data_IF_362909432565
#
_entry.id   IF_362909432565
#
_cell.length_a   1.000
_cell.length_b   1.000
_cell.length_c   1.000
_cell.angle_alpha   90.00
_cell.angle_beta   90.00
_cell.angle_gamma   90.00
#
_symmetry.space_group_name_H-M   'P 1'
#
loop_
_entity.id
_entity.type
_entity.pdbx_description
1 polymer ?
#
# COMPACT_ATOMS: atom_id res chain seq x y z
N UNK A 1 -44.39 41.93 6.52
CA UNK A 1 -44.04 43.06 4.56
C UNK A 1 -45.00 42.59 3.90
N UNK A 2 -46.36 43.27 4.30
CA UNK A 2 -47.76 43.15 3.69
C UNK A 2 -47.67 43.77 2.07
N UNK A 3 -47.73 43.23 1.23
CA UNK A 3 -48.42 43.78 -0.35
C UNK A 3 -49.25 42.99 -0.69
N UNK A 4 -50.60 42.29 -1.02
CA UNK A 4 -52.02 43.11 -1.09
C UNK A 4 -51.47 44.10 -2.45
N UNK A 5 -52.42 43.28 -3.66
CA UNK A 5 -52.61 43.94 -4.74
C UNK A 5 -54.04 43.84 -5.55
N UNK A 6 -54.89 43.76 -5.38
CA UNK A 6 -55.91 43.77 -5.90
C UNK A 6 -56.22 45.15 -7.01
N UNK A 7 -56.69 44.02 -8.36
CA UNK A 7 -57.06 44.87 -9.18
C UNK A 7 -58.53 44.50 -10.12
N UNK A 8 -59.45 44.85 -9.31
CA UNK A 8 -60.85 44.77 -10.10
C UNK A 8 -61.58 45.91 -11.61
N UNK A 9 -62.21 45.57 -12.03
CA UNK A 9 -62.79 46.28 -12.37
C UNK A 9 -62.63 47.35 -13.93
N UNK A 10 -62.96 46.93 -15.12
CA UNK A 10 -63.93 48.00 -15.70
C UNK A 10 -64.52 47.58 -17.08
N UNK A 11 -65.67 47.27 -17.59
CA UNK A 11 -66.22 46.71 -19.00
C UNK A 11 -66.29 48.16 -19.18
N UNK A 12 -66.11 49.20 -21.11
CA UNK A 12 -66.62 49.43 -21.78
C UNK A 12 -67.85 48.77 -22.64
N UNK A 13 -68.82 49.25 -22.90
CA UNK A 13 -70.71 49.01 -23.18
C UNK A 13 -70.14 49.76 -24.47
N UNK A 14 -71.03 49.22 -25.80
CA UNK A 14 -71.59 49.84 -27.06
C UNK A 14 -71.22 49.79 -28.28
N UNK A 15 -72.20 49.52 -29.07
CA UNK A 15 -72.25 49.99 -30.45
C UNK A 15 -71.95 48.99 -31.48
N UNK A 16 -72.62 48.43 -32.32
CA UNK A 16 -73.96 48.78 -32.81
C UNK A 16 -73.81 48.52 -34.41
N UNK A 17 -73.91 47.57 -35.29
CA UNK A 17 -73.72 47.25 -36.22
C UNK A 17 -74.97 46.47 -36.83
N UNK A 18 -75.93 46.72 -37.32
CA UNK A 18 -76.78 46.33 -37.83
C UNK A 18 -76.51 45.80 -39.17
N UNK A 19 -76.17 44.53 -39.76
CA UNK A 19 -75.58 44.18 -41.04
C UNK A 19 -77.23 42.69 -41.23
N UNK A 20 -78.34 42.97 -41.75
CA UNK A 20 -79.37 42.16 -42.28
C UNK A 20 -78.43 41.56 -43.60
N UNK A 21 -78.54 40.46 -43.75
CA UNK A 21 -77.93 39.43 -44.83
C UNK A 21 -79.32 38.11 -44.62
N UNK A 22 -80.48 38.35 -45.35
CA UNK A 22 -81.75 37.41 -45.77
C UNK A 22 -80.76 36.29 -45.68
N UNK A 23 -80.81 35.04 -45.69
CA UNK A 23 -80.01 33.70 -46.38
C UNK A 23 -81.54 33.10 -45.94
N UNK A 24 -81.77 32.66 -46.80
CA UNK A 24 -82.76 31.59 -47.64
C UNK A 24 -82.49 30.09 -46.88
N UNK A 25 -84.05 30.03 -45.71
CA UNK A 25 -84.51 28.62 -44.92
C UNK A 25 -84.19 27.36 -46.27
N UNK A 26 -83.36 26.79 -46.42
CA UNK A 26 -82.94 25.28 -46.68
C UNK A 26 -82.96 24.56 -45.89
N UNK A 27 -84.25 23.94 -45.20
CA UNK A 27 -83.83 22.22 -44.44
C UNK A 27 -83.71 21.51 -45.05
N UNK A 28 -81.43 21.50 -45.36
CA UNK A 28 -81.53 20.34 -45.61
C UNK A 28 -80.75 19.42 -44.62
N UNK A 29 -80.47 17.91 -44.22
CA UNK A 29 -80.76 17.61 -42.84
C UNK A 29 -79.01 18.22 -42.51
N UNK A 30 -79.38 18.31 -41.06
CA UNK A 30 -79.02 18.77 -40.40
C UNK A 30 -77.41 18.02 -40.80
N UNK A 31 -76.26 18.44 -41.06
CA UNK A 31 -74.94 18.21 -40.76
C UNK A 31 -74.53 17.89 -39.62
N UNK A 32 -73.84 16.51 -38.79
CA UNK A 32 -73.09 16.13 -38.05
C UNK A 32 -72.40 16.92 -37.64
N UNK A 33 -72.06 17.30 -36.19
CA UNK A 33 -71.21 18.32 -35.32
C UNK A 33 -70.05 17.56 -36.04
N UNK A 34 -69.37 18.84 -36.37
CA UNK A 34 -67.73 17.91 -36.42
C UNK A 34 -67.05 18.11 -35.73
N UNK A 35 -67.50 18.35 -34.09
CA UNK A 35 -66.12 17.63 -33.12
C UNK A 35 -66.94 16.22 -32.34
N UNK A 36 -68.07 15.15 -33.07
CA UNK A 36 -68.26 14.01 -32.46
C UNK A 36 -67.27 13.02 -33.14
N UNK A 37 -66.39 13.40 -34.05
CA UNK A 37 -65.86 12.02 -34.74
C UNK A 37 -64.82 11.70 -33.60
N UNK A 38 -63.93 12.38 -33.38
CA UNK A 38 -62.55 11.89 -32.73
C UNK A 38 -62.76 11.23 -31.69
N UNK A 39 -64.20 11.50 -30.88
CA UNK A 39 -64.39 10.61 -29.10
C UNK A 39 -64.65 9.43 -30.40
N UNK A 40 -65.91 9.05 -30.97
CA UNK A 40 -66.36 7.72 -31.40
C UNK A 40 -64.88 6.92 -31.80
N UNK A 41 -64.44 7.41 -32.20
CA UNK A 41 -63.06 6.77 -32.93
C UNK A 41 -62.15 6.59 -31.60
N UNK A 42 -61.92 7.47 -30.50
CA UNK A 42 -61.30 6.80 -29.53
C UNK A 42 -61.60 5.92 -28.73
N UNK A 43 -62.93 5.76 -28.88
CA UNK A 43 -63.57 4.37 -28.24
C UNK A 43 -64.03 3.16 -28.65
N UNK A 44 -64.36 3.14 -29.82
CA UNK A 44 -64.01 2.09 -30.93
C UNK A 44 -62.29 1.57 -30.84
N UNK A 45 -61.67 2.10 -30.92
CA UNK A 45 -60.36 1.69 -30.28
C UNK A 45 -59.93 1.13 -28.80
N UNK A 46 -60.14 2.07 -28.15
CA UNK A 46 -60.48 1.45 -26.56
C UNK A 46 -60.65 0.09 -26.81
N UNK A 47 -62.19 -0.29 -27.25
CA UNK A 47 -63.11 -1.25 -27.51
C UNK A 47 -61.99 -2.25 -28.78
N UNK A 48 -61.93 -2.28 -29.16
CA UNK A 48 -60.89 -3.26 -30.10
C UNK A 48 -59.50 -3.16 -29.11
N UNK A 49 -58.95 -2.80 -28.41
CA UNK A 49 -57.77 -3.18 -27.49
C UNK A 49 -58.17 -4.29 -26.39
N UNK A 50 -59.16 -3.54 -25.67
CA UNK A 50 -59.66 -4.57 -24.80
C UNK A 50 -60.39 -5.89 -25.54
N UNK A 51 -60.85 -5.98 -26.83
CA UNK A 51 -61.04 -7.38 -26.94
C UNK A 51 -59.92 -8.17 -27.82
N UNK A 52 -58.62 -6.84 -27.94
CA UNK A 52 -57.31 -7.95 -28.27
C UNK A 52 -56.90 -8.31 -27.14
N UNK A 53 -56.85 -7.92 -26.32
CA UNK A 53 -56.16 -8.48 -24.69
C UNK A 53 -56.74 -10.08 -25.00
N UNK A 54 -58.65 -9.33 -24.61
CA UNK A 54 -59.15 -11.13 -24.56
C UNK A 54 -58.85 -12.00 -25.66
N UNK A 55 -58.66 -11.66 -27.26
CA UNK A 55 -57.98 -12.51 -28.09
C UNK A 55 -56.63 -12.98 -27.81
N UNK A 56 -55.76 -12.41 -27.46
CA UNK A 56 -54.63 -12.58 -27.01
C UNK A 56 -54.60 -13.66 -25.79
N UNK A 57 -55.55 -13.55 -24.81
CA UNK A 57 -55.45 -14.85 -23.87
C UNK A 57 -56.11 -16.11 -24.49
N UNK A 58 -57.25 -15.91 -25.03
CA UNK A 58 -57.58 -16.94 -25.69
C UNK A 58 -56.38 -18.22 -26.57
N UNK A 59 -55.69 -16.78 -27.56
CA UNK A 59 -55.04 -17.36 -28.58
C UNK A 59 -53.66 -17.90 -27.81
N UNK A 60 -53.13 -17.18 -26.56
CA UNK A 60 -51.99 -18.02 -26.05
C UNK A 60 -52.38 -19.09 -25.01
N UNK A 61 -53.79 -19.10 -24.59
CA UNK A 61 -54.04 -20.94 -23.88
C UNK A 61 -53.94 -21.70 -25.08
N UNK A 62 -54.00 -21.59 -26.45
CA UNK A 62 -53.59 -22.56 -27.08
C UNK A 62 -52.61 -22.99 -27.94
N UNK A 63 -51.16 -21.46 -27.37
CA UNK A 63 -49.85 -21.65 -27.89
C UNK A 63 -49.04 -21.63 -27.03
N UNK A 64 -48.11 -22.37 -26.72
CA UNK A 64 -47.44 -22.74 -25.48
C UNK A 64 -46.18 -21.98 -25.46
N UNK A 65 -46.39 -20.69 -26.30
CA UNK A 65 -45.72 -19.18 -25.89
C UNK A 65 -45.77 -18.61 -24.98
N UNK A 66 -45.01 -18.78 -24.10
CA UNK A 66 -44.99 -17.62 -22.79
C UNK A 66 -45.26 -16.42 -22.44
N UNK A 67 -45.60 -15.30 -23.50
CA UNK A 67 -45.46 -13.59 -23.89
C UNK A 67 -46.57 -13.10 -23.78
N UNK A 68 -48.00 -13.74 -24.15
CA UNK A 68 -49.14 -13.87 -24.74
C UNK A 68 -50.19 -12.67 -23.12
N UNK A 69 -49.28 -13.57 -21.91
CA UNK A 69 -50.43 -12.44 -20.62
C UNK A 69 -49.79 -11.04 -20.72
N UNK A 70 -48.20 -11.32 -21.21
CA UNK A 70 -47.79 -9.35 -21.13
C UNK A 70 -47.98 -8.55 -21.84
N UNK A 71 -48.78 -8.99 -23.14
CA UNK A 71 -48.94 -8.60 -24.22
C UNK A 71 -50.29 -8.13 -23.89
N UNK A 72 -51.25 -9.06 -23.13
CA UNK A 72 -52.83 -8.40 -22.66
C UNK A 72 -52.61 -7.85 -21.61
N UNK A 73 -51.64 -7.74 -20.48
CA UNK A 73 -51.91 -7.17 -19.30
C UNK A 73 -51.29 -5.31 -20.27
N UNK A 74 -50.65 -5.32 -20.87
CA UNK A 74 -50.35 -4.20 -21.47
C UNK A 74 -51.38 -3.56 -22.60
N UNK A 75 -51.98 -4.50 -23.36
CA UNK A 75 -53.64 -3.88 -23.89
C UNK A 75 -54.39 -3.56 -22.67
N UNK A 76 -54.79 -3.79 -21.59
CA UNK A 76 -55.85 -3.37 -20.74
C UNK A 76 -54.85 -2.26 -20.19
N UNK A 77 -53.94 -2.31 -19.98
CA UNK A 77 -53.38 -0.87 -19.56
C UNK A 77 -53.63 0.18 -20.70
N UNK A 78 -53.08 -0.04 -21.82
CA UNK A 78 -53.72 0.91 -22.94
C UNK A 78 -55.19 1.57 -22.82
N UNK A 79 -56.15 0.17 -23.06
CA UNK A 79 -57.55 0.41 -22.95
C UNK A 79 -57.75 1.64 -21.79
N UNK A 80 -57.45 0.95 -20.41
CA UNK A 80 -57.47 2.04 -18.55
C UNK A 80 -57.01 3.30 -19.16
N UNK A 81 -55.97 3.57 -19.75
CA UNK A 81 -55.70 4.94 -20.08
C UNK A 81 -56.39 5.76 -21.08
N UNK A 82 -56.83 5.16 -22.02
CA UNK A 82 -57.93 5.50 -23.14
C UNK A 82 -59.31 6.31 -22.81
N UNK A 83 -59.61 5.32 -21.58
CA UNK A 83 -61.04 5.20 -21.31
C UNK A 83 -61.34 6.02 -20.37
N UNK A 84 -59.54 6.33 -19.48
CA UNK A 84 -59.60 7.50 -18.25
C UNK A 84 -59.49 8.94 -19.11
N UNK A 85 -59.10 9.18 -20.17
CA UNK A 85 -58.31 9.72 -21.28
C UNK A 85 -60.30 10.36 -21.65
N UNK A 86 -60.67 9.34 -22.25
CA UNK A 86 -62.43 9.97 -22.58
C UNK A 86 -63.37 10.39 -21.42
N UNK A 87 -63.10 10.44 -20.33
CA UNK A 87 -63.97 10.81 -19.33
C UNK A 87 -63.66 12.37 -19.28
N UNK A 88 -62.45 11.94 -19.55
CA UNK A 88 -61.86 13.83 -19.37
C UNK A 88 -62.06 15.23 -20.59
N UNK A 89 -62.50 14.03 -21.65
CA UNK A 89 -62.69 14.64 -22.88
C UNK A 89 -64.30 15.06 -22.82
N UNK A 90 -65.18 14.56 -22.29
CA UNK A 90 -66.69 14.97 -22.30
C UNK A 90 -67.09 15.97 -21.86
N UNK A 91 -68.05 16.90 -22.97
CA UNK A 91 -68.07 18.12 -22.84
C UNK A 91 -68.78 18.87 -21.20
N UNK A 92 -68.19 20.23 -21.15
CA UNK A 92 -68.43 20.41 -19.76
C UNK A 92 -70.23 20.73 -19.61
N UNK A 93 -71.04 21.32 -20.62
CA UNK A 93 -71.97 21.55 -21.25
C UNK A 93 -73.33 20.53 -21.66
N UNK A 94 -72.32 19.27 -21.45
CA UNK A 94 -73.55 17.75 -21.69
C UNK A 94 -74.40 17.59 -20.09
N UNK A 95 -75.60 17.42 -20.55
CA UNK A 95 -76.30 17.25 -19.14
C UNK A 95 -76.75 15.90 -18.79
N UNK A 96 -75.98 15.43 -19.26
CA UNK A 96 -75.19 13.36 -18.68
C UNK A 96 -73.64 13.59 -18.62
N UNK A 97 -72.95 14.75 -18.73
CA UNK A 97 -72.01 14.42 -18.14
C UNK A 97 -71.36 13.69 -17.13
N UNK A 98 -72.24 14.11 -16.04
CA UNK A 98 -71.69 13.18 -15.06
C UNK A 98 -71.61 11.68 -15.17
N UNK A 99 -72.63 11.04 -15.59
CA UNK A 99 -73.25 9.78 -15.50
C UNK A 99 -72.08 9.10 -16.77
N UNK A 100 -71.77 10.05 -17.92
CA UNK A 100 -71.07 9.68 -18.80
C UNK A 100 -69.54 9.15 -18.46
N UNK A 101 -69.07 10.50 -17.67
CA UNK A 101 -67.98 10.52 -17.02
C UNK A 101 -67.70 9.21 -15.81
N UNK A 102 -68.26 8.60 -14.91
CA UNK A 102 -68.54 8.04 -14.00
C UNK A 102 -69.13 6.61 -15.02
N UNK A 103 -69.39 6.26 -16.02
CA UNK A 103 -69.32 5.16 -17.08
C UNK A 103 -67.71 4.57 -18.02
N UNK A 104 -67.41 5.76 -17.95
CA UNK A 104 -65.71 5.87 -18.82
C UNK A 104 -64.65 5.71 -17.38
N UNK A 105 -64.87 5.99 -16.60
CA UNK A 105 -64.14 6.02 -15.13
C UNK A 105 -64.41 4.23 -14.95
N UNK A 106 -65.63 3.45 -14.34
CA UNK A 106 -66.24 2.56 -14.42
C UNK A 106 -65.22 2.01 -15.84
N UNK A 107 -65.46 1.84 -16.90
CA UNK A 107 -64.68 0.98 -17.73
C UNK A 107 -62.90 1.37 -17.71
N UNK A 108 -62.61 2.15 -17.53
CA UNK A 108 -61.00 2.49 -17.11
C UNK A 108 -60.67 0.96 -16.12
N UNK A 109 -61.77 1.09 -15.09
CA UNK A 109 -61.10 0.71 -13.93
C UNK A 109 -61.46 -0.63 -14.40
N UNK A 110 -62.01 -1.19 -14.79
CA UNK A 110 -62.45 -2.61 -15.18
C UNK A 110 -60.83 -2.89 -15.58
N UNK A 111 -60.49 -2.39 -17.12
CA UNK A 111 -59.78 -2.94 -17.62
C UNK A 111 -58.58 -2.43 -17.02
N UNK A 112 -58.07 -1.62 -15.76
CA UNK A 112 -57.07 -1.94 -14.87
C UNK A 112 -56.75 -3.10 -14.15
N UNK A 113 -58.24 -3.26 -13.13
CA UNK A 113 -58.28 -4.84 -12.76
C UNK A 113 -58.12 -5.75 -13.54
N UNK A 114 -58.10 -5.70 -14.81
CA UNK A 114 -58.43 -7.05 -15.65
C UNK A 114 -56.55 -7.34 -16.35
N UNK A 115 -55.85 -5.78 -16.16
CA UNK A 115 -54.07 -5.92 -16.45
C UNK A 115 -53.64 -6.29 -15.09
N UNK A 116 -53.74 -6.25 -14.08
CA UNK A 116 -53.71 -6.71 -12.69
C UNK A 116 -54.06 -8.17 -12.95
N UNK A 117 -55.06 -8.81 -13.02
CA UNK A 117 -55.33 -10.48 -12.75
C UNK A 117 -54.77 -11.25 -14.39
N UNK A 118 -54.32 -10.07 -14.97
CA UNK A 118 -53.81 -11.26 -16.16
C UNK A 118 -52.13 -10.83 -15.76
N UNK A 119 -51.60 -10.15 -15.27
CA UNK A 119 -50.07 -9.91 -14.68
C UNK A 119 -50.18 -11.01 -13.65
N UNK A 120 -51.15 -11.10 -12.74
CA UNK A 120 -50.71 -11.57 -11.21
C UNK A 120 -50.75 -13.48 -11.81
N UNK A 121 -51.94 -14.02 -12.48
CA UNK A 121 -51.59 -14.83 -13.37
C UNK A 121 -50.24 -15.59 -14.15
N UNK A 122 -49.70 -14.38 -14.99
CA UNK A 122 -48.35 -15.17 -15.62
C UNK A 122 -46.96 -14.80 -14.87
N UNK A 123 -46.78 -14.03 -13.57
CA UNK A 123 -46.19 -13.74 -13.00
C UNK A 123 -46.08 -14.34 -11.41
N UNK A 124 -47.14 -14.62 -11.19
CA UNK A 124 -47.63 -14.46 -9.42
C UNK A 124 -47.22 -13.93 -9.05
N UNK A 125 -47.67 -12.39 -9.32
CA UNK A 125 -47.45 -10.79 -8.46
C UNK A 125 -47.73 -10.13 -8.86
N UNK A 126 -48.23 -9.60 -8.20
CA UNK A 126 -48.96 -8.23 -8.70
C UNK A 126 -48.74 -7.38 -9.39
N UNK A 127 -49.40 -6.80 -9.96
CA UNK A 127 -49.07 -5.51 -11.24
C UNK A 127 -48.55 -4.41 -10.27
N UNK A 128 -46.97 -4.09 -10.67
CA UNK A 128 -46.49 -3.02 -10.14
C UNK A 128 -45.60 -2.45 -11.17
N UNK A 129 -45.17 -1.30 -10.56
CA UNK A 129 -44.21 -0.05 -11.74
C UNK A 129 -45.13 1.12 -12.20
N UNK A 130 -44.06 1.72 -12.80
CA UNK A 130 -44.42 3.39 -12.98
C UNK A 130 -45.61 3.30 -14.21
N UNK A 131 -46.16 2.50 -14.57
CA UNK A 131 -47.65 2.10 -15.70
C UNK A 131 -48.40 1.72 -14.71
N UNK A 132 -48.50 0.88 -13.81
CA UNK A 132 -49.30 0.96 -13.09
C UNK A 132 -49.87 2.20 -11.68
N UNK A 133 -48.59 2.45 -11.64
CA UNK A 133 -48.91 3.84 -10.51
C UNK A 133 -49.19 4.51 -11.39
N UNK A 134 -48.74 5.36 -12.89
CA UNK A 134 -49.50 6.39 -13.42
C UNK A 134 -51.08 5.95 -13.70
N UNK A 135 -51.14 5.13 -14.35
CA UNK A 135 -52.91 4.67 -14.78
C UNK A 135 -53.71 4.63 -13.37
N UNK A 136 -53.37 4.09 -12.04
CA UNK A 136 -54.07 4.42 -10.64
C UNK A 136 -54.37 5.40 -10.09
N UNK A 137 -53.34 6.17 -10.17
CA UNK A 137 -53.12 7.57 -10.10
C UNK A 137 -53.68 8.43 -10.66
N UNK A 138 -54.02 8.35 -11.78
CA UNK A 138 -54.95 9.31 -12.93
C UNK A 138 -56.74 8.84 -12.18
N UNK A 139 -56.90 7.40 -12.27
CA UNK A 139 -57.63 7.12 -11.61
C UNK A 139 -58.07 7.56 -10.31
N UNK A 140 -57.18 7.85 -9.90
CA UNK A 140 -57.89 7.89 -8.73
C UNK A 140 -58.43 9.42 -8.59
N UNK A 141 -57.41 10.34 -9.10
CA UNK A 141 -58.01 11.78 -9.67
C UNK A 141 -58.82 12.29 -10.28
N UNK A 142 -59.39 11.12 -11.43
CA UNK A 142 -60.41 11.41 -11.86
C UNK A 142 -61.96 10.65 -10.71
N UNK A 143 -61.71 9.72 -10.17
CA UNK A 143 -62.65 9.39 -9.43
C UNK A 143 -63.13 10.73 -8.18
N UNK A 144 -61.74 11.38 -7.94
CA UNK A 144 -62.08 12.32 -6.85
C UNK A 144 -62.91 13.58 -7.40
N UNK A 145 -63.04 13.87 -8.17
CA UNK A 145 -63.05 15.14 -9.32
C UNK A 145 -64.64 14.59 -9.66
N UNK A 146 -65.06 13.79 -9.68
CA UNK A 146 -66.26 12.97 -10.17
C UNK A 146 -67.26 12.92 -8.77
N UNK A 147 -66.68 12.26 -7.95
CA UNK A 147 -67.02 11.75 -6.65
C UNK A 147 -68.23 12.80 -6.08
N UNK A 148 -67.77 14.18 -6.06
CA UNK A 148 -68.39 15.05 -5.13
C UNK A 148 -69.62 15.45 -6.08
N UNK A 149 -70.05 15.59 -7.42
CA UNK A 149 -70.97 15.51 -8.22
C UNK A 149 -71.86 14.68 -8.14
N UNK A 150 -71.48 13.38 -8.44
CA UNK A 150 -72.57 12.06 -7.95
C UNK A 150 -73.34 12.40 -6.84
N UNK A 151 -74.87 12.27 -6.78
CA UNK A 151 -75.68 12.28 -5.63
C UNK A 151 -75.41 11.40 -4.68
N UNK A 152 -75.02 11.48 -3.27
CA UNK A 152 -74.94 10.52 -2.20
C UNK A 152 -76.06 9.76 -2.25
N UNK A 153 -75.75 8.62 -2.01
CA UNK A 153 -76.93 7.70 -1.35
C UNK A 153 -77.25 6.68 -2.55
N UNK A 154 -76.41 6.80 -4.07
CA UNK A 154 -77.00 6.40 -5.35
C UNK A 154 -76.41 4.96 -5.31
N UNK A 155 -76.32 4.20 -6.10
CA UNK A 155 -75.24 2.91 -6.45
C UNK A 155 -73.92 3.56 -7.07
N UNK A 156 -74.31 4.35 -8.05
CA UNK A 156 -73.27 5.07 -9.21
C UNK A 156 -72.06 5.49 -7.81
N UNK A 157 -72.52 6.38 -6.70
CA UNK A 157 -71.70 6.27 -6.01
C UNK A 157 -71.26 6.04 -5.01
N UNK A 158 -71.96 4.97 -4.26
CA UNK A 158 -71.56 3.73 -3.63
C UNK A 158 -70.18 2.91 -4.37
N UNK A 159 -70.10 2.67 -5.60
CA UNK A 159 -69.11 1.91 -6.51
C UNK A 159 -68.18 3.20 -6.76
N UNK A 160 -68.33 4.36 -6.90
CA UNK A 160 -67.55 5.27 -6.78
C UNK A 160 -66.37 5.37 -5.70
N UNK A 161 -67.17 5.33 -4.55
CA UNK A 161 -66.46 5.86 -3.25
C UNK A 161 -65.64 4.14 -2.83
N UNK A 162 -66.36 2.72 -3.23
CA UNK A 162 -65.55 2.06 -2.91
C UNK A 162 -64.04 1.64 -3.99
N UNK A 163 -64.43 1.99 -5.32
CA UNK A 163 -63.24 2.25 -6.36
C UNK A 163 -62.14 3.45 -5.79
N UNK A 164 -62.66 4.24 -5.76
CA UNK A 164 -61.77 5.66 -4.86
C UNK A 164 -60.78 4.76 -3.70
N UNK A 165 -61.59 4.32 -2.50
CA UNK A 165 -60.87 3.94 -1.50
C UNK A 165 -59.32 2.70 -2.02
N UNK A 166 -60.05 1.57 -3.14
CA UNK A 166 -59.37 0.69 -3.92
C UNK A 166 -58.12 1.29 -4.43
N UNK A 167 -58.23 2.19 -5.33
CA UNK A 167 -57.01 3.44 -5.82
C UNK A 167 -56.28 3.77 -4.99
N UNK A 168 -56.91 4.48 -3.80
CA UNK A 168 -56.14 4.94 -2.80
C UNK A 168 -54.60 3.99 -1.99
N UNK A 169 -55.60 3.17 -1.76
CA UNK A 169 -54.83 1.49 -0.75
C UNK A 169 -53.51 1.54 -2.16
N UNK A 170 -54.26 1.38 -3.18
CA UNK A 170 -53.15 0.97 -4.77
C UNK A 170 -51.88 1.72 -4.55
N UNK A 171 -52.54 2.68 -4.64
CA UNK A 171 -51.39 4.19 -5.49
C UNK A 171 -50.42 4.14 -4.20
N UNK A 172 -51.16 3.89 -2.52
CA UNK A 172 -50.10 4.39 -1.62
C UNK A 172 -49.55 2.48 -1.49
N UNK A 173 -49.88 1.51 -1.55
CA UNK A 173 -49.12 0.51 -1.65
C UNK A 173 -48.05 0.78 -2.80
N UNK A 174 -47.93 1.05 -3.74
CA UNK A 174 -47.31 1.19 -5.14
C UNK A 174 -45.76 2.56 -4.88
N UNK A 175 -46.40 3.10 -4.13
CA UNK A 175 -44.91 4.02 -3.48
C UNK A 175 -44.63 3.75 -2.72
N UNK A 176 -45.05 3.22 -1.68
CA UNK A 176 -44.26 2.19 -0.83
C UNK A 176 -43.42 1.56 -1.52
N UNK A 177 -43.36 0.60 -1.94
CA UNK A 177 -42.67 -0.60 -2.92
C UNK A 177 -41.52 0.75 -3.97
N UNK A 178 -42.12 1.41 -4.38
CA UNK A 178 -40.87 2.60 -4.97
C UNK A 178 -39.88 3.36 -4.39
N UNK A 179 -40.38 3.67 -3.10
CA UNK A 179 -39.63 4.18 -1.71
C UNK A 179 -38.66 3.52 -1.17
N UNK A 180 -39.29 1.96 -1.48
CA UNK A 180 -38.36 0.61 -0.76
C UNK A 180 -37.82 0.30 -2.04
N UNK A 181 -37.62 0.50 -3.54
CA UNK A 181 -36.56 -0.13 -4.26
C UNK A 181 -35.56 1.14 -4.05
N UNK A 182 -36.12 2.42 -4.21
CA UNK A 182 -34.77 3.59 -4.16
C UNK A 182 -34.27 3.37 -3.07
N UNK A 183 -34.95 2.78 -2.06
CA UNK A 183 -33.75 2.77 -0.76
C UNK A 183 -32.78 1.48 -1.00
N UNK A 184 -33.06 0.32 -1.56
CA UNK A 184 -32.59 -0.77 -1.70
C UNK A 184 -31.77 -0.80 -2.70
N UNK A 185 -31.75 0.44 -4.10
CA UNK A 185 -30.74 1.03 -5.14
C UNK A 185 -29.78 2.03 -3.85
N UNK A 186 -30.61 2.69 -3.57
CA UNK A 186 -29.11 3.05 -3.15
C UNK A 186 -27.91 2.52 -1.55
N UNK A 187 -28.84 1.45 -1.19
CA UNK A 187 -27.70 0.72 -0.32
C UNK A 187 -27.35 -0.28 -1.16
N UNK A 188 -27.35 -0.85 -2.21
CA UNK A 188 -26.37 -1.39 -2.92
C UNK A 188 -24.96 -0.27 -3.65
N UNK A 189 -25.39 0.73 -3.74
CA UNK A 189 -24.23 1.56 -4.23
C UNK A 189 -23.85 2.21 -3.09
N UNK A 190 -24.29 2.23 -1.87
CA UNK A 190 -23.24 2.55 -0.95
C UNK A 190 -22.45 1.09 -0.41
N UNK A 191 -22.69 -0.16 -0.74
CA UNK A 191 -22.00 -1.06 -0.87
C UNK A 191 -20.97 -1.54 -1.62
N UNK A 192 -21.42 -1.02 -2.63
CA UNK A 192 -19.94 -0.89 -4.27
C UNK A 192 -19.13 0.85 -3.87
N UNK A 193 -19.63 1.47 -3.28
CA UNK A 193 -18.42 2.27 -3.05
C UNK A 193 -17.53 2.02 -2.06
N UNK A 194 -17.97 1.57 -0.87
CA UNK A 194 -17.65 0.70 0.30
C UNK A 194 -16.47 -0.56 -0.40
N UNK A 195 -16.88 -1.41 -1.45
CA UNK A 195 -15.95 -2.11 -2.10
C UNK A 195 -14.86 -1.47 -2.66
N UNK A 196 -15.31 -0.75 -3.40
CA UNK A 196 -14.24 0.25 -4.01
C UNK A 196 -13.41 0.88 -3.65
N UNK A 197 -13.56 1.60 -2.20
CA UNK A 197 -13.04 2.22 -0.99
C UNK A 197 -12.20 1.46 -0.55
N UNK A 198 -12.23 0.16 -0.25
CA UNK A 198 -11.84 -1.05 0.54
C UNK A 198 -10.32 -1.22 -0.88
N UNK A 199 -10.84 -1.41 -2.08
CA UNK A 199 -10.17 -2.13 -2.98
C UNK A 199 -8.85 -1.09 -3.39
N UNK A 200 -9.51 0.40 -3.08
CA UNK A 200 -8.46 1.66 -3.01
C UNK A 200 -7.33 1.76 -2.37
N UNK A 201 -7.67 1.52 -1.01
CA UNK A 201 -7.00 1.20 0.24
C UNK A 201 -6.02 0.12 0.36
N UNK A 202 -6.76 -1.25 -0.24
CA UNK A 202 -5.55 -2.65 -0.40
C UNK A 202 -4.37 -2.27 -1.55
N UNK A 203 -4.45 -1.34 -2.54
CA UNK A 203 -3.88 -1.42 -3.75
C UNK A 203 -2.47 0.21 -3.15
N UNK A 204 -3.20 1.08 -1.99
CA UNK A 204 -2.41 1.97 -1.67
C UNK A 204 -1.33 1.09 -0.56
N UNK A 205 -2.13 0.21 -0.02
CA UNK A 205 -1.08 -0.84 1.26
C UNK A 205 0.08 -1.75 0.49
N UNK A 206 -0.73 -1.93 -0.67
CA UNK A 206 0.60 -2.66 -1.71
C UNK A 206 1.33 -1.91 -2.50
N UNK A 207 1.30 -0.72 -2.45
CA UNK A 207 2.26 0.35 -3.53
C UNK A 207 3.56 0.49 -1.57
N UNK A 208 2.77 0.86 -0.95
CA UNK A 208 3.53 1.34 -0.06
C UNK A 208 4.60 0.17 0.61
N UNK A 209 3.68 -1.51 0.47
CA UNK A 209 4.63 -2.49 0.53
C UNK A 209 5.85 -2.68 -0.37
N UNK A 210 5.86 -2.41 -1.75
CA UNK A 210 6.55 -2.62 -2.67
C UNK A 210 7.47 -1.51 -2.60
N UNK A 211 7.08 0.10 -1.88
CA UNK A 211 8.16 1.14 -1.85
C UNK A 211 9.13 0.17 -0.63
N UNK A 212 8.24 -0.11 0.11
CA UNK A 212 9.33 -0.57 1.73
C UNK A 212 10.26 -1.10 1.10
N UNK A 213 10.03 -2.78 0.36
CA UNK A 213 10.73 -3.71 0.29
C UNK A 213 11.50 -2.85 -1.12
N UNK A 214 11.58 -1.82 -1.69
CA UNK A 214 12.51 -1.44 -2.93
C UNK A 214 13.50 -0.72 -2.13
N UNK A 215 12.94 0.08 -0.84
CA UNK A 215 13.94 0.71 -0.01
C UNK A 215 14.92 -0.60 0.48
N UNK A 216 14.45 -1.55 1.01
CA UNK A 216 15.00 -2.55 1.89
C UNK A 216 16.03 -3.15 0.45
N UNK A 217 15.68 -3.15 -0.50
CA UNK A 217 17.22 -3.80 -1.26
C UNK A 217 17.81 -3.15 -1.82
N UNK A 218 17.44 -1.62 -1.87
CA UNK A 218 18.56 -0.39 -1.74
C UNK A 218 19.50 -0.45 -0.82
N UNK A 219 19.30 -0.50 0.18
CA UNK A 219 20.20 -0.70 1.64
C UNK A 219 21.10 -1.67 1.43
N UNK A 220 19.85 -2.90 1.04
CA UNK A 220 20.79 -4.34 0.97
C UNK A 220 22.56 -4.08 0.35
N UNK A 221 22.18 -3.50 -1.02
CA UNK A 221 23.20 -2.80 -2.03
C UNK A 221 24.04 -2.38 -1.67
N UNK A 222 23.84 -0.86 -0.60
CA UNK A 222 24.87 -0.10 -0.37
C UNK A 222 25.50 -0.91 0.44
N UNK A 223 25.20 -1.84 1.26
CA UNK A 223 25.88 -2.83 1.90
C UNK A 223 26.99 -3.71 1.53
N UNK A 224 26.45 -4.22 0.92
CA UNK A 224 27.04 -4.73 -0.25
C UNK A 224 28.59 -4.08 -0.61
N UNK A 225 28.35 -2.63 -1.24
CA UNK A 225 28.91 -1.95 -1.53
C UNK A 225 30.07 -1.56 -0.74
N UNK A 226 29.32 -1.19 0.23
CA UNK A 226 30.52 -1.17 1.83
C UNK A 226 31.35 -1.99 2.35
N UNK A 227 30.43 -3.29 2.10
CA UNK A 227 31.58 -4.45 2.59
C UNK A 227 32.72 -4.37 1.37
N UNK A 228 32.14 -4.64 -0.13
CA UNK A 228 33.65 -4.78 -1.21
C UNK A 228 34.42 -3.51 -0.99
N UNK A 229 34.07 -2.32 -0.28
CA UNK A 229 34.81 -1.26 -0.09
C UNK A 229 35.80 -1.62 0.65
N UNK A 230 35.38 -2.39 1.69
CA UNK A 230 36.32 -2.87 3.38
C UNK A 230 36.84 -3.44 2.71
N UNK A 231 36.82 -4.61 1.70
CA UNK A 231 37.79 -6.01 1.47
C UNK A 231 38.78 -5.00 0.36
N UNK A 232 38.52 -4.34 -0.39
CA UNK A 232 39.07 -3.99 -1.46
C UNK A 232 40.69 -2.70 -0.25
N UNK A 233 39.88 -2.28 0.62
CA UNK A 233 40.63 -1.95 1.47
C UNK A 233 41.70 -2.63 2.07
N UNK A 234 41.04 -3.51 2.68
CA UNK A 234 41.83 -4.79 3.78
C UNK A 234 42.83 -5.26 2.85
N UNK A 235 42.61 -5.21 1.16
CA UNK A 235 43.86 -6.21 0.34
C UNK A 235 44.73 -4.77 0.48
N UNK A 236 44.63 -3.64 -0.41
CA UNK A 236 45.54 -2.69 0.34
C UNK A 236 46.60 -3.20 0.92
N UNK A 237 45.83 -3.24 1.95
CA UNK A 237 46.38 -3.21 3.53
C UNK A 237 47.36 -3.92 3.60
N UNK A 238 46.89 -5.32 3.08
CA UNK A 238 47.77 -6.53 3.25
C UNK A 238 49.00 -6.74 2.15
N UNK A 239 49.18 -5.93 1.23
CA UNK A 239 49.66 -5.18 -0.16
C UNK A 239 50.83 -4.11 0.51
N UNK A 240 50.45 -3.55 1.37
CA UNK A 240 51.42 -2.83 2.31
C UNK A 240 52.02 -3.16 3.05
N UNK A 241 50.90 -4.34 4.06
CA UNK A 241 51.97 -4.81 5.05
C UNK A 241 53.22 -5.87 4.61
N UNK A 242 52.79 -6.90 3.18
CA UNK A 242 53.77 -7.39 2.63
C UNK A 242 54.82 -6.83 1.52
N UNK A 243 54.58 -5.02 1.44
CA UNK A 243 55.51 -4.85 1.43
C UNK A 243 56.85 -4.27 2.40
N UNK A 244 55.77 -4.29 3.56
CA UNK A 244 56.84 -4.05 5.00
C UNK A 244 57.32 -5.04 5.90
N UNK A 245 56.74 -5.90 5.38
CA UNK A 245 57.75 -7.03 5.93
C UNK A 245 58.46 -7.63 5.15
N UNK A 246 58.90 -7.87 3.45
CA UNK A 246 60.18 -7.74 3.69
C UNK A 246 61.44 -6.61 3.71
N UNK A 247 60.91 -5.77 4.25
CA UNK A 247 61.60 -4.59 4.74
C UNK A 247 62.37 -5.23 6.25
N UNK A 248 61.15 -5.35 7.12
CA UNK A 248 61.35 -5.95 8.51
C UNK A 248 62.21 -7.20 8.41
N UNK A 249 62.21 -8.21 7.42
CA UNK A 249 62.94 -9.36 7.33
C UNK A 249 64.46 -9.34 7.41
N UNK A 250 64.31 -8.67 5.91
CA UNK A 250 66.08 -7.75 6.12
C UNK A 250 66.83 -6.86 7.32
N UNK A 251 65.79 -6.14 7.74
CA UNK A 251 66.34 -5.49 8.64
C UNK A 251 67.04 -6.60 9.79
N UNK A 252 65.78 -7.07 9.93
CA UNK A 252 66.71 -8.83 11.12
C UNK A 252 67.07 -9.29 10.72
N UNK A 253 67.34 -9.45 9.73
CA UNK A 253 68.96 -10.34 9.30
C UNK A 253 70.20 -9.61 9.38
N UNK A 254 70.09 -8.52 8.99
CA UNK A 254 71.16 -7.42 9.03
C UNK A 254 71.45 -7.20 10.23
N UNK A 255 70.66 -6.85 11.38
CA UNK A 255 71.16 -6.60 12.67
C UNK A 255 71.33 -7.82 13.72
N UNK A 256 71.18 -9.03 13.23
CA UNK A 256 71.26 -10.29 13.80
C UNK A 256 72.91 -10.26 13.01
N UNK A 257 72.98 -9.93 12.19
CA UNK A 257 74.81 -10.48 11.69
C UNK A 257 75.47 -9.66 11.95
N UNK A 258 75.16 -8.63 11.99
CA UNK A 258 76.01 -7.54 12.29
C UNK A 258 76.37 -7.77 14.33
N UNK A 259 75.51 -8.38 15.06
CA UNK A 259 75.40 -8.92 16.34
C UNK A 259 76.62 -10.11 16.78
N UNK A 260 76.24 -10.93 15.78
CA UNK A 260 77.48 -11.57 15.46
C UNK A 260 78.50 -11.73 15.21
N UNK A 261 79.16 -10.89 14.26
CA UNK A 261 80.16 -10.36 13.58
C UNK A 261 81.12 -9.59 14.57
N UNK A 262 80.12 -8.82 15.60
CA UNK A 262 80.96 -7.97 16.67
C UNK A 262 81.32 -9.40 17.42
N UNK A 263 80.52 -9.90 17.87
CA UNK A 263 80.85 -10.93 19.21
C UNK A 263 81.55 -11.92 18.50
N UNK A 264 82.11 -12.20 17.59
CA UNK A 264 83.37 -12.82 17.04
C UNK A 264 84.64 -11.94 17.09
N UNK A 265 84.52 -10.79 16.68
CA UNK A 265 85.39 -9.99 16.82
C UNK A 265 86.19 -9.56 18.06
N UNK A 266 85.40 -9.27 19.19
CA UNK A 266 85.72 -9.32 20.47
C UNK A 266 86.20 -10.31 21.10
N UNK A 267 85.33 -11.81 20.87
CA UNK A 267 86.31 -13.16 20.93
C UNK A 267 87.54 -12.70 20.54
N UNK A 268 88.10 -12.88 19.19
CA UNK A 268 89.06 -12.73 18.48
C UNK A 268 90.08 -11.80 19.44
N UNK A 269 89.59 -10.19 19.59
CA UNK A 269 91.30 -9.32 20.39
C UNK A 269 90.79 -10.09 22.30
N UNK A 270 90.24 -10.96 22.55
CA UNK A 270 90.32 -10.97 23.92
C UNK A 270 91.01 -12.77 23.84
N UNK A 271 91.06 -13.31 22.69
CA UNK A 271 91.82 -14.47 22.66
C UNK A 271 93.18 -14.38 22.39
N UNK A 272 93.91 -12.99 21.60
CA UNK A 272 95.33 -12.42 21.17
C UNK A 272 96.13 -11.59 22.59
N UNK A 273 94.39 -11.14 23.33
CA UNK A 273 95.11 -10.39 24.61
C UNK A 273 95.60 -11.34 25.67
N UNK A 274 94.62 -12.80 25.23
CA UNK A 274 94.94 -13.86 26.83
C UNK A 274 96.45 -14.53 26.55
N UNK A 275 96.51 -14.68 25.20
CA UNK A 275 98.29 -15.03 24.83
C UNK A 275 99.29 -13.49 25.08
N UNK A 276 99.53 -13.33 26.00
CA UNK A 276 100.26 -12.36 26.89
C UNK A 276 101.78 -12.71 26.24
N UNK A 277 102.25 -13.10 25.21
CA UNK A 277 103.62 -13.59 25.22
C UNK A 277 103.91 -12.09 24.72
N UNK A 278 103.54 -11.00 23.75
CA UNK A 278 104.27 -9.90 23.57
C UNK A 278 104.37 -8.89 23.78
N UNK A 279 103.04 -8.73 25.12
CA UNK A 279 103.00 -7.84 26.09
C UNK A 279 104.51 -7.65 27.15
N UNK A 280 103.98 -9.16 27.65
CA UNK A 280 105.09 -9.25 29.17
C UNK A 280 106.74 -9.24 28.22
N UNK A 281 106.99 -9.38 26.85
CA UNK A 281 108.46 -9.37 26.31
C UNK A 281 108.46 -7.56 26.35
N UNK A 282 107.70 -6.62 25.94
CA UNK A 282 107.63 -5.11 25.93
C UNK A 282 108.36 -4.85 27.33
N UNK A 283 107.27 -5.36 28.64
CA UNK A 283 108.06 -5.18 29.66
C UNK A 283 109.17 -5.24 30.26
N UNK A 284 109.60 -6.40 29.99
CA UNK A 284 110.75 -7.53 30.29
C UNK A 284 111.67 -6.74 29.94
N UNK A 285 111.61 -6.08 28.15
CA UNK A 285 112.66 -5.69 27.88
C UNK A 285 113.24 -3.84 28.19
N UNK A 286 111.35 -3.17 28.61
CA UNK A 286 112.13 -2.11 28.99
C UNK A 286 112.40 -1.87 30.76
N UNK A 287 112.23 -3.59 31.12
CA UNK A 287 112.84 -3.39 32.52
C UNK A 287 114.22 -3.86 32.73
N UNK A 288 114.89 -4.66 31.82
CA UNK A 288 116.35 -4.97 31.22
C UNK A 288 116.39 -3.71 30.50
N UNK A 289 116.69 -2.72 29.71
CA UNK A 289 116.96 -1.47 29.18
C UNK A 289 117.14 -0.52 30.48
N UNK A 290 116.54 -0.23 31.37
CA UNK A 290 116.48 0.14 32.41
C UNK A 290 117.49 -0.05 33.71
N UNK A 291 117.75 -1.63 33.15
CA UNK A 291 119.02 -1.95 34.27
C UNK A 291 118.05 -2.43 35.59
N UNK A 292 116.83 -2.58 35.68
CA UNK A 292 115.88 -3.06 37.04
C UNK A 292 115.61 -4.42 36.62
N UNK A 293 115.93 -5.23 35.66
CA UNK A 293 115.23 -7.01 35.71
C UNK A 293 116.23 -7.68 36.46
N UNK A 294 115.24 -7.92 37.89
CA UNK A 294 115.73 -9.07 38.44
C UNK A 294 114.89 -10.23 38.23
N UNK A 295 115.42 -11.55 37.33
CA UNK A 295 114.09 -12.77 37.20
C UNK A 295 113.79 -13.69 38.65
N UNK A 296 114.04 -13.55 39.73
CA UNK A 296 114.16 -13.80 40.78
C UNK A 296 112.47 -13.28 41.52
N UNK A 297 112.07 -11.73 41.49
CA UNK A 297 110.72 -11.04 41.71
C UNK A 297 109.84 -11.46 40.61
N UNK A 298 108.67 -11.66 41.34
CA UNK A 298 107.34 -11.92 40.43
C UNK A 298 106.68 -10.77 40.01
N UNK A 299 106.80 -9.36 40.87
CA UNK A 299 106.08 -8.16 40.19
C UNK A 299 107.06 -6.73 39.62
N UNK A 300 107.07 -7.05 38.25
CA UNK A 300 107.79 -5.86 37.61
C UNK A 300 107.22 -4.59 37.62
N UNK A 301 106.24 -4.64 38.08
CA UNK A 301 105.42 -2.98 38.04
C UNK A 301 105.65 -2.49 39.06
N UNK A 302 106.49 -2.99 40.29
CA UNK A 302 106.73 -2.19 41.56
C UNK A 302 108.04 -1.82 41.57
N UNK A 303 108.99 -1.53 40.30
CA UNK A 303 110.15 -1.02 40.49
C UNK A 303 109.82 0.56 40.16
N UNK A 304 110.67 1.17 40.45
CA UNK A 304 110.48 2.71 40.55
C UNK A 304 111.66 3.25 39.19
N UNK A 305 111.43 2.50 37.87
CA UNK A 305 111.20 3.24 36.80
C UNK A 305 110.43 3.63 36.19
N UNK A 306 110.49 5.17 35.36
CA UNK A 306 109.68 6.01 35.01
C UNK A 306 108.96 4.83 33.23
N UNK A 307 110.15 4.12 32.86
CA UNK A 307 109.72 3.57 31.42
C UNK A 307 108.79 2.13 32.43
N UNK A 308 108.80 1.74 33.28
CA UNK A 308 108.33 0.48 33.10
C UNK A 308 106.41 0.79 33.29
N UNK A 309 107.06 1.73 34.41
CA UNK A 309 105.53 2.71 34.81
C UNK A 309 104.95 2.62 33.73
N UNK A 310 105.30 3.38 31.97
CA UNK A 310 104.37 3.91 31.89
C UNK A 310 103.51 2.90 30.59
N UNK A 311 104.93 1.21 30.57
CA UNK A 311 104.34 0.77 30.36
C UNK A 311 103.19 -0.48 30.87
N UNK A 312 103.65 -0.49 32.35
CA UNK A 312 102.18 -0.95 32.77
C UNK A 312 101.16 -0.05 32.93
N UNK A 313 101.46 0.97 32.57
CA UNK A 313 99.97 1.86 33.10
C UNK A 313 99.24 1.23 31.29
N UNK A 314 99.94 1.93 30.46
CA UNK A 314 99.13 0.86 29.62
C UNK A 314 98.71 -0.56 29.10
N UNK A 315 99.20 -1.14 29.99
CA UNK A 315 98.83 -3.02 29.70
C UNK A 315 97.22 -2.40 30.36
N UNK A 316 97.80 -2.04 31.73
CA UNK A 316 96.07 -1.83 32.48
C UNK A 316 95.24 -0.94 31.79
N UNK A 317 95.40 0.14 31.20
CA UNK A 317 94.29 0.67 30.90
C UNK A 317 93.79 -0.48 29.24
N UNK A 318 94.70 -0.53 28.60
CA UNK A 318 94.16 -2.15 27.83
C UNK A 318 93.22 -3.31 28.09
N UNK A 319 93.79 -4.11 29.23
CA UNK A 319 93.00 -4.83 29.83
C UNK A 319 91.15 -4.40 30.63
N UNK A 320 91.56 -3.01 30.94
CA UNK A 320 90.03 -2.44 31.50
C UNK A 320 89.31 -2.09 30.50
N UNK A 321 89.82 -1.89 29.13
CA UNK A 321 88.88 -1.50 27.98
C UNK A 321 88.54 -2.88 27.71
N UNK A 322 89.29 -4.02 27.53
CA UNK A 322 88.75 -5.19 26.67
C UNK A 322 87.52 -5.90 27.87
N UNK A 323 88.57 -5.93 29.21
CA UNK A 323 86.77 -5.76 30.20
C UNK A 323 85.13 -5.71 30.15
N UNK A 324 85.49 -4.33 29.65
CA UNK A 324 84.38 -2.92 29.62
C UNK A 324 84.15 -3.82 28.08
N UNK A 325 84.64 -4.25 26.91
CA UNK A 325 84.06 -4.54 25.76
C UNK A 325 83.83 -5.73 26.01
N UNK A 326 83.78 -6.50 26.87
CA UNK A 326 83.00 -7.84 27.31
C UNK A 326 82.04 -7.81 28.29
N UNK A 327 81.73 -7.26 28.91
CA UNK A 327 81.32 -6.59 29.86
C UNK A 327 79.57 -5.76 28.65
N UNK A 328 79.90 -4.97 27.88
CA UNK A 328 79.05 -4.60 27.00
C UNK A 328 78.66 -5.90 25.99
N UNK A 329 79.49 -6.46 25.56
CA UNK A 329 78.87 -7.76 24.81
C UNK A 329 78.29 -8.86 25.22
N UNK A 330 78.05 -8.77 26.89
CA UNK A 330 77.61 -10.06 27.44
C UNK A 330 76.62 -9.57 27.86
N UNK A 331 76.05 -8.55 28.42
CA UNK A 331 74.26 -7.56 28.55
C UNK A 331 73.76 -7.65 26.77
N UNK A 332 74.85 -7.44 25.86
CA UNK A 332 74.16 -7.40 24.20
C UNK A 332 73.60 -9.20 23.92
N UNK A 333 74.40 -10.04 24.24
CA UNK A 333 74.32 -11.49 24.23
C UNK A 333 72.56 -11.92 24.92
N UNK A 334 72.75 -12.27 26.22
CA UNK A 334 71.82 -12.03 27.37
C UNK A 334 70.58 -11.32 26.52
N UNK A 335 70.68 -9.81 26.06
CA UNK A 335 69.02 -8.96 25.78
C UNK A 335 68.70 -9.95 24.56
N UNK A 336 69.48 -9.95 23.68
CA UNK A 336 69.30 -10.93 22.51
C UNK A 336 68.32 -12.05 22.78
N UNK A 337 69.09 -12.90 23.26
CA UNK A 337 68.30 -14.23 23.31
C UNK A 337 67.35 -13.88 24.86
N UNK A 338 67.32 -13.91 25.28
CA UNK A 338 66.04 -13.06 26.59
C UNK A 338 64.94 -12.76 25.37
N UNK A 339 64.77 -11.96 24.42
CA UNK A 339 64.00 -11.22 23.65
C UNK A 339 63.60 -12.49 22.24
N UNK A 340 64.33 -13.20 21.91
CA UNK A 340 64.23 -14.30 21.16
C UNK A 340 63.48 -15.49 21.65
N UNK A 341 63.70 -15.89 23.13
CA UNK A 341 62.57 -16.85 23.84
C UNK A 341 61.39 -15.94 24.17
N UNK A 342 61.22 -14.78 24.17
CA UNK A 342 60.02 -14.42 24.74
C UNK A 342 58.99 -14.38 23.18
N UNK A 343 59.93 -13.82 21.88
CA UNK A 343 59.44 -13.85 20.81
C UNK A 343 58.90 -15.65 20.43
N UNK A 344 59.30 -16.62 20.99
CA UNK A 344 59.29 -17.84 20.51
C UNK A 344 58.25 -18.14 21.21
N UNK A 345 57.75 -17.71 22.54
CA UNK A 345 56.84 -18.22 23.54
C UNK A 345 55.30 -17.49 22.89
N UNK A 346 55.36 -15.99 22.18
CA UNK A 346 54.28 -15.36 21.72
C UNK A 346 54.13 -16.17 20.77
N UNK A 347 55.03 -16.70 19.61
CA UNK A 347 54.69 -17.39 18.44
C UNK A 347 53.79 -18.69 18.48
N UNK A 348 54.25 -19.22 19.76
CA UNK A 348 53.60 -20.67 20.07
C UNK A 348 51.98 -19.97 20.45
N UNK A 349 51.89 -19.52 21.81
CA UNK A 349 50.77 -18.74 22.07
C UNK A 349 49.75 -18.94 20.82
N UNK A 350 49.62 -18.08 20.25
CA UNK A 350 48.78 -17.42 19.10
C UNK A 350 48.37 -18.70 18.44
N UNK A 351 49.25 -19.82 17.82
CA UNK A 351 49.25 -21.00 17.11
C UNK A 351 48.57 -21.86 18.24
N UNK A 352 48.19 -22.06 19.15
CA UNK A 352 47.50 -22.56 20.61
C UNK A 352 46.31 -22.48 20.04
N UNK A 353 45.59 -20.53 20.21
CA UNK A 353 44.67 -20.38 20.17
C UNK A 353 43.56 -20.43 18.43
N UNK A 354 44.17 -20.90 17.85
CA UNK A 354 43.34 -20.64 16.36
C UNK A 354 42.88 -22.50 16.38
N UNK A 355 43.62 -23.24 17.25
CA UNK A 355 43.14 -24.81 17.19
C UNK A 355 42.04 -25.00 18.21
N UNK A 356 41.64 -24.58 19.22
CA UNK A 356 40.94 -24.35 20.02
C UNK A 356 39.49 -24.26 20.04
N UNK A 357 38.68 -23.80 18.77
CA UNK A 357 37.71 -23.16 18.48
C UNK A 357 37.14 -23.74 17.28
N UNK A 358 38.01 -24.41 16.41
CA UNK A 358 36.74 -25.33 15.51
C UNK A 358 37.40 -26.63 15.67
N UNK A 359 36.71 -27.32 16.34
CA UNK A 359 35.12 -28.46 15.81
C UNK A 359 34.18 -28.55 16.69
N UNK A 360 34.28 -28.18 17.79
CA UNK A 360 33.38 -28.77 18.73
C UNK A 360 31.67 -28.06 18.56
N UNK A 361 31.46 -27.05 18.10
CA UNK A 361 29.94 -25.85 17.71
C UNK A 361 29.01 -26.76 16.53
N UNK A 362 29.93 -27.45 15.78
CA UNK A 362 28.85 -27.76 14.37
C UNK A 362 27.77 -29.15 15.12
N UNK A 363 28.54 -30.09 16.54
CA UNK A 363 27.77 -31.29 16.76
C UNK A 363 26.64 -31.00 17.63
N UNK A 364 25.75 -29.77 18.32
CA UNK A 364 25.10 -29.22 18.94
C UNK A 364 23.77 -28.71 18.06
N UNK A 365 23.79 -28.63 17.14
CA UNK A 365 22.64 -28.67 15.86
C UNK A 365 21.90 -27.01 16.60
N UNK A 366 22.56 -26.37 16.79
CA UNK A 366 22.27 -24.71 17.38
C UNK A 366 22.31 -24.18 16.07
N UNK A 367 21.50 -23.34 15.33
CA UNK A 367 21.90 -22.39 14.11
C UNK A 367 22.21 -21.50 14.32
N UNK A 368 23.05 -20.61 13.88
CA UNK A 368 24.00 -19.42 14.56
C UNK A 368 23.20 -18.41 14.51
N UNK A 369 22.07 -17.89 15.68
CA UNK A 369 21.51 -16.37 15.85
C UNK A 369 23.28 -15.89 15.86
N UNK A 370 22.96 -15.34 14.73
CA UNK A 370 23.84 -13.37 15.00
C UNK A 370 22.93 -13.06 15.94
N UNK A 371 23.15 -12.89 16.99
CA UNK A 371 22.35 -11.93 17.69
C UNK A 371 23.71 -11.64 19.06
N UNK A 372 24.44 -10.57 18.84
CA UNK A 372 25.53 -9.73 19.83
C UNK A 372 24.35 -9.74 20.77
N UNK A 373 24.57 -9.74 21.97
CA UNK A 373 23.65 -9.39 23.19
C UNK A 373 25.01 -9.04 23.91
N UNK A 374 24.92 -7.69 23.92
CA UNK A 374 25.82 -6.62 24.72
C UNK A 374 25.41 -6.47 26.03
N UNK A 375 26.58 -7.33 26.87
CA UNK A 375 26.40 -7.19 28.44
C UNK A 375 27.28 -5.90 28.69
N UNK A 376 26.78 -4.89 28.99
CA UNK A 376 26.57 -4.07 29.73
C UNK A 376 27.27 -4.41 31.23
N UNK A 377 28.85 -4.65 31.54
CA UNK A 377 28.90 -4.53 32.77
C UNK A 377 29.83 -2.82 33.31
N UNK A 378 28.52 -1.82 33.55
CA UNK A 378 29.06 -0.92 34.55
C UNK A 378 29.85 -1.04 35.38
N UNK A 379 31.28 -1.17 35.36
CA UNK A 379 32.22 -0.88 36.71
C UNK A 379 32.46 0.44 36.75
N UNK A 380 32.00 1.17 37.46
CA UNK A 380 32.08 2.37 37.81
C UNK A 380 33.40 2.67 38.91
N UNK A 381 34.52 3.06 38.32
CA UNK A 381 35.75 3.86 39.09
C UNK A 381 35.26 5.45 39.34
#
# INVERSE_FOLDING_TARGET
MNLVSSLGARAPRRRGVALALGVVMMTGPAAPPAHAAPADAEEDESRQLASAAEKALADGDRTAKGGYHEEATRHYLEAAEKFARLAELIPKDDPYREVKQADRISQAFFCYEQAGATHERAHGERLEGSAALAVSSKLRALVSGVLPRVKPGTDQHAQLSATKAKLEAEVTRQRELETQRELDEHADELVAQQRAERERLAREEQRAREEEAARARQQALERQEAERRRQAQLERQREADRKRGVQLHVGLWTSVGLTVAAGATAGGLLATARTGGAVHQEIVEAAVAAGAYDPASADLCVAPAAAVEDACSKHSSMVTASYAMLGVAGVGVLGTVTFAVLLARHNAKVKSGDRASGPRLEALGVAPRRGGATLGATLRF
#
